data_IF_862935908397
#
_entry.id   IF_862935908397
#
_cell.length_a   1.000
_cell.length_b   1.000
_cell.length_c   1.000
_cell.angle_alpha   90.00
_cell.angle_beta   90.00
_cell.angle_gamma   90.00
#
_symmetry.space_group_name_H-M   'P 1'
#
loop_
_entity.id
_entity.type
_entity.pdbx_description
1 polymer ?
#
# COMPACT_ATOMS: atom_id res chain seq x y z
N UNK A 1 1.90 -15.36 12.58
CA UNK A 1 2.27 -14.30 12.22
C UNK A 1 1.26 -12.81 11.95
N UNK A 2 0.91 -12.08 11.83
CA UNK A 2 -0.60 -11.16 12.46
C UNK A 2 -0.32 -10.68 10.95
N UNK A 3 -1.83 -10.25 10.24
CA UNK A 3 -2.07 -9.12 9.05
C UNK A 3 -2.62 -7.83 9.53
N UNK A 4 -2.27 -6.76 9.71
CA UNK A 4 -2.89 -5.55 9.97
C UNK A 4 -3.43 -5.14 8.10
N UNK A 5 -4.69 -5.13 8.20
CA UNK A 5 -5.07 -4.21 6.64
C UNK A 5 -5.82 -2.85 7.30
N UNK A 6 -4.87 -1.86 6.05
CA UNK A 6 -5.79 -0.53 6.68
C UNK A 6 -6.34 -0.25 5.23
N UNK A 7 -7.71 0.18 5.95
CA UNK A 7 -8.93 0.60 4.71
C UNK A 7 -9.75 2.44 5.23
N UNK A 8 -9.44 2.92 4.10
CA UNK A 8 -10.47 4.54 4.07
C UNK A 8 -10.15 5.20 3.10
N UNK A 9 -10.72 6.47 3.14
CA UNK A 9 -10.97 7.52 1.76
C UNK A 9 -9.73 8.00 1.81
N UNK A 10 -9.43 8.36 0.67
CA UNK A 10 -8.06 8.93 0.10
C UNK A 10 -7.96 10.76 1.44
N UNK A 11 -6.72 10.49 1.95
CA UNK A 11 -6.76 12.09 2.98
C UNK A 11 -6.53 11.83 4.47
N UNK A 12 -7.08 10.06 4.43
CA UNK A 12 -7.48 9.69 5.49
C UNK A 12 -6.15 9.36 6.75
N UNK A 13 -5.32 9.79 6.04
CA UNK A 13 -3.60 9.43 7.09
C UNK A 13 -3.26 8.01 7.37
N UNK A 14 -4.10 7.05 6.65
CA UNK A 14 -3.91 5.55 6.55
C UNK A 14 -2.37 5.33 6.35
N UNK A 15 -1.91 5.57 4.99
CA UNK A 15 -0.25 5.88 4.63
C UNK A 15 0.75 6.29 5.58
N UNK A 16 0.30 7.24 6.30
CA UNK A 16 0.93 7.63 7.38
C UNK A 16 1.06 6.69 8.54
N UNK A 17 0.20 6.29 8.93
CA UNK A 17 0.06 5.38 10.44
C UNK A 17 0.37 4.11 9.82
N UNK A 18 0.40 3.51 8.51
CA UNK A 18 1.11 2.11 8.27
C UNK A 18 2.26 1.80 8.18
N UNK A 19 2.97 3.43 8.00
CA UNK A 19 4.46 3.51 8.01
C UNK A 19 5.18 3.68 8.89
N UNK A 20 4.30 4.57 9.87
CA UNK A 20 4.64 4.04 11.47
C UNK A 20 4.56 3.14 11.92
N UNK A 21 3.38 2.09 12.07
CA UNK A 21 3.60 0.93 12.31
C UNK A 21 4.50 0.05 12.01
N UNK A 22 4.48 0.13 10.44
CA UNK A 22 6.00 -0.69 9.89
C UNK A 22 6.99 -0.25 10.37
N UNK A 23 7.79 1.01 10.99
CA UNK A 23 8.84 0.86 11.75
C UNK A 23 8.87 0.56 12.84
N UNK A 24 8.14 0.87 13.55
CA UNK A 24 7.78 0.36 15.48
C UNK A 24 7.91 -0.93 15.54
N UNK A 25 6.99 -1.60 14.58
CA UNK A 25 7.08 -3.43 14.64
C UNK A 25 8.07 -4.11 14.29
N UNK A 26 9.02 -3.36 13.05
CA UNK A 26 9.73 -3.81 11.79
C UNK A 26 8.87 -4.93 10.94
N UNK A 27 8.12 -4.74 11.15
CA UNK A 27 6.77 -5.37 9.63
C UNK A 27 7.10 -5.04 8.34
N UNK A 28 7.14 -5.75 7.21
CA UNK A 28 7.08 -5.32 5.91
C UNK A 28 5.83 -4.62 5.47
N UNK A 29 5.69 -3.63 5.35
CA UNK A 29 4.60 -2.57 4.46
C UNK A 29 4.90 -2.72 2.94
N UNK A 30 2.79 -3.04 2.92
CA UNK A 30 2.77 -3.14 1.43
C UNK A 30 1.49 -2.19 1.46
N UNK A 31 1.96 -0.91 0.45
CA UNK A 31 1.07 0.32 0.13
C UNK A 31 0.43 -0.26 -1.45
N UNK A 32 -1.12 0.21 -0.80
CA UNK A 32 -1.31 0.34 -2.53
C UNK A 32 -1.08 1.53 -3.59
N UNK A 33 -0.86 2.37 -2.91
CA UNK A 33 -0.45 3.39 -3.55
C UNK A 33 1.18 3.81 -4.17
N UNK A 34 1.58 3.40 -3.04
CA UNK A 34 3.22 2.91 -3.32
C UNK A 34 3.68 2.22 -4.75
N UNK A 35 2.84 0.96 -4.74
CA UNK A 35 3.16 -0.05 -5.57
C UNK A 35 2.25 0.75 -7.02
N UNK A 36 1.39 1.40 -7.10
CA UNK A 36 0.69 2.44 -8.49
C UNK A 36 1.85 3.47 -8.71
N UNK A 37 2.51 3.79 -7.86
CA UNK A 37 3.08 4.97 -7.99
C UNK A 37 4.25 4.60 -8.75
N UNK A 38 5.08 3.09 -8.33
CA UNK A 38 6.40 2.80 -8.90
C UNK A 38 5.91 2.30 -10.84
N UNK A 39 4.35 1.91 -10.72
CA UNK A 39 3.85 1.64 -12.30
C UNK A 39 3.28 2.54 -13.04
N UNK A 40 2.98 3.62 -12.22
CA UNK A 40 2.36 5.00 -13.10
C UNK A 40 3.70 5.05 -14.03
N UNK A 41 2.75 5.63 -15.78
CA UNK A 41 4.15 5.72 -16.86
C UNK A 41 4.33 4.38 -17.09
N UNK A 42 4.84 3.13 -16.55
CA UNK A 42 5.22 2.07 -17.02
C UNK A 42 4.00 0.90 -17.42
N UNK A 43 3.15 0.94 -16.85
CA UNK A 43 1.69 0.56 -17.82
C UNK A 43 0.72 1.49 -17.52
N UNK A 44 -0.19 1.11 -18.81
CA UNK A 44 -1.23 1.62 -18.75
C UNK A 44 -2.59 0.91 -17.92
N UNK A 45 -2.25 -0.27 -16.69
CA UNK A 45 -2.65 -0.32 -16.09
C UNK A 45 -2.00 -0.62 -14.23
N UNK A 46 -1.72 -0.02 -14.41
CA UNK A 46 -1.20 0.78 -13.33
C UNK A 46 -2.02 0.53 -12.06
N UNK A 47 -3.07 1.17 -12.07
CA UNK A 47 -3.98 0.75 -11.05
C UNK A 47 -4.46 -0.76 -10.51
N UNK A 48 -4.79 -1.27 -11.98
CA UNK A 48 -5.49 -2.65 -11.47
C UNK A 48 -4.43 -3.72 -11.19
N UNK A 49 -2.82 -3.61 -11.61
CA UNK A 49 -1.62 -4.01 -11.22
C UNK A 49 -1.24 -3.90 -9.37
N UNK A 50 -1.48 -2.74 -9.23
CA UNK A 50 -1.11 -2.13 -7.73
C UNK A 50 -2.59 -2.78 -6.64
N UNK A 51 -3.36 -3.31 -7.17
CA UNK A 51 -4.82 -4.12 -6.47
C UNK A 51 -3.64 -5.65 -6.26
N UNK A 52 -3.85 -6.39 -7.53
CA UNK A 52 -3.32 -7.41 -7.93
C UNK A 52 -2.05 -7.78 -6.33
N UNK A 53 -1.03 -7.27 -6.69
CA UNK A 53 -0.41 -7.03 -5.69
C UNK A 53 -0.56 -7.15 -4.41
N UNK A 54 -1.54 -6.40 -4.24
CA UNK A 54 -1.53 -6.39 -2.42
C UNK A 54 -2.62 -7.52 -2.02
N UNK A 55 -3.34 -8.15 -2.89
CA UNK A 55 -4.20 -9.21 -2.83
C UNK A 55 -3.80 -11.12 -3.14
N UNK A 56 -2.73 -10.99 -3.77
CA UNK A 56 -2.28 -11.78 -4.56
C UNK A 56 -0.59 -12.13 -4.19
#
# INVERSE_FOLDING_TARGET
MWLIAMKGYAGTGKSALSRALSRELGWPLIDKDDVKDLLDGQSSVAGSLAYDIMFH
#
